data_IF_011538865697
#
_entry.id   IF_011538865697
#
_cell.length_a   1.000
_cell.length_b   1.000
_cell.length_c   1.000
_cell.angle_alpha   90.00
_cell.angle_beta   90.00
_cell.angle_gamma   90.00
#
_symmetry.space_group_name_H-M   'P 1'
#
loop_
_entity.id
_entity.type
_entity.pdbx_description
1 polymer ?
#
# COMPACT_ATOMS: atom_id res chain seq x y z
N UNK A 1 8.85 -9.10 -4.69
CA UNK A 1 7.79 -9.28 -2.91
C UNK A 1 8.51 -7.16 -2.61
N UNK A 2 7.33 -6.50 -2.44
CA UNK A 2 7.35 -5.23 -2.19
C UNK A 2 8.20 -4.89 -0.77
N UNK A 3 8.76 -3.35 -0.60
CA UNK A 3 9.39 -3.41 0.69
C UNK A 3 8.23 -2.77 1.30
N UNK A 4 7.13 -2.34 1.34
CA UNK A 4 5.92 -2.07 1.89
C UNK A 4 5.50 -2.94 2.77
N UNK A 5 5.37 -4.49 2.44
CA UNK A 5 5.04 -5.20 3.40
C UNK A 5 6.14 -6.56 3.76
N UNK A 6 7.21 -5.68 4.11
CA UNK A 6 8.64 -6.59 4.39
C UNK A 6 7.90 -6.41 5.87
N UNK A 7 8.53 -7.77 6.44
CA UNK A 7 8.37 -8.69 7.93
C UNK A 7 6.72 -8.43 8.30
N UNK A 8 5.68 -8.25 7.52
CA UNK A 8 4.43 -8.69 7.66
C UNK A 8 4.29 -10.14 7.69
N UNK A 9 3.14 -10.66 8.47
CA UNK A 9 2.55 -11.78 8.12
C UNK A 9 1.62 -12.12 6.71
N UNK A 10 1.84 -13.01 6.10
CA UNK A 10 1.35 -13.25 4.81
C UNK A 10 0.87 -15.03 5.01
N UNK A 11 -0.89 -14.33 5.29
CA UNK A 11 -1.96 -13.42 4.93
C UNK A 11 -1.50 -12.38 6.21
N UNK A 12 -2.65 -11.41 6.33
CA UNK A 12 -2.96 -11.07 7.54
C UNK A 12 -4.15 -9.93 7.28
N UNK A 13 -4.55 -9.93 8.58
CA UNK A 13 -6.11 -9.65 8.54
C UNK A 13 -5.87 -7.47 8.41
N UNK A 14 -6.75 -6.96 7.42
CA UNK A 14 -6.99 -5.69 7.53
C UNK A 14 -8.24 -5.55 7.00
N UNK A 15 -8.60 -4.40 7.06
CA UNK A 15 -10.13 -3.62 6.88
C UNK A 15 -10.41 -2.74 5.48
N UNK A 16 -10.84 -3.40 5.10
CA UNK A 16 -11.91 -2.47 3.60
C UNK A 16 -13.10 -1.97 3.72
N UNK A 17 -13.31 -0.45 3.69
CA UNK A 17 -15.06 -0.38 3.05
C UNK A 17 -15.53 -0.17 1.94
N UNK A 18 -14.53 -0.19 1.33
CA UNK A 18 -14.75 0.21 -0.02
C UNK A 18 -15.58 -1.13 -0.98
N UNK A 19 -16.22 -0.28 -2.27
CA UNK A 19 -17.45 -1.03 -3.23
C UNK A 19 -16.48 -1.52 -4.30
N UNK A 20 -16.09 -0.69 -4.46
CA UNK A 20 -14.97 -0.92 -5.99
C UNK A 20 -14.07 -1.43 -6.01
N UNK A 21 -13.57 -2.54 -7.09
CA UNK A 21 -11.97 -3.12 -6.84
C UNK A 21 -11.39 -2.66 -8.34
N UNK A 22 -10.09 -2.91 -8.42
CA UNK A 22 -9.57 -3.17 -9.03
C UNK A 22 -9.56 -4.11 -9.99
N UNK A 23 -10.37 -4.21 -11.37
CA UNK A 23 -9.84 -5.29 -12.42
C UNK A 23 -8.86 -5.63 -12.74
N UNK A 24 -8.14 -7.36 -12.99
CA UNK A 24 -6.73 -7.92 -13.52
C UNK A 24 -6.82 -7.62 -14.52
N UNK A 25 -7.89 -7.28 -15.50
CA UNK A 25 -7.86 -7.06 -17.14
C UNK A 25 -7.16 -5.97 -17.59
N UNK A 26 -7.69 -4.84 -16.60
CA UNK A 26 -7.81 -3.53 -16.61
C UNK A 26 -6.18 -2.58 -16.41
N UNK A 27 -5.70 -3.83 -15.90
CA UNK A 27 -4.21 -3.18 -15.06
C UNK A 27 -3.05 -2.62 -16.04
N UNK A 28 -2.49 -1.57 -16.08
CA UNK A 28 -1.37 -0.64 -16.62
C UNK A 28 -0.51 -1.51 -16.58
N UNK A 29 0.35 -1.43 -17.31
CA UNK A 29 1.94 -2.04 -17.57
C UNK A 29 2.37 -1.69 -16.63
N UNK A 30 2.99 -0.48 -16.19
CA UNK A 30 3.44 0.73 -15.45
C UNK A 30 3.25 0.24 -13.51
N UNK A 31 2.04 -0.54 -13.37
CA UNK A 31 2.08 -0.89 -12.33
C UNK A 31 2.11 -2.69 -11.87
N UNK A 32 2.58 -3.32 -10.77
CA UNK A 32 2.29 -4.75 -10.44
C UNK A 32 1.63 -4.66 -9.45
N UNK A 33 0.82 -5.64 -9.27
CA UNK A 33 0.14 -5.93 -8.33
C UNK A 33 1.10 -6.56 -7.04
N UNK A 34 1.17 -5.65 -5.47
CA UNK A 34 1.69 -6.77 -4.52
C UNK A 34 1.25 -6.61 -3.33
N UNK A 35 -0.15 -7.06 -3.26
CA UNK A 35 -0.84 -7.72 -2.16
C UNK A 35 -2.04 -8.23 -2.93
N UNK A 36 -2.77 -8.66 -2.70
CA UNK A 36 -3.84 -9.87 -3.11
C UNK A 36 -4.74 -10.58 -2.31
N UNK A 37 -5.61 -10.91 -1.88
CA UNK A 37 -6.73 -11.95 -0.89
C UNK A 37 -6.88 -13.37 -1.35
N UNK A 38 -7.03 -14.32 -0.31
CA UNK A 38 -7.30 -15.90 -1.27
C UNK A 38 -8.11 -15.96 -2.68
N UNK A 39 -8.95 -14.82 -2.79
CA UNK A 39 -10.16 -14.56 -3.77
C UNK A 39 -9.81 -14.07 -4.68
N UNK A 40 -8.00 -13.75 -4.94
CA UNK A 40 -7.73 -13.57 -5.98
C UNK A 40 -8.10 -11.34 -6.00
N UNK A 41 -9.00 -10.70 -4.57
CA UNK A 41 -8.81 -9.16 -4.96
C UNK A 41 -7.70 -8.68 -4.45
N UNK A 42 -7.35 -7.41 -5.83
CA UNK A 42 -6.03 -7.04 -5.98
C UNK A 42 -6.40 -5.68 -4.83
N UNK A 43 -5.55 -6.25 -3.57
CA UNK A 43 -5.19 -5.07 -2.48
C UNK A 43 -4.07 -4.36 -2.63
N UNK A 44 -2.99 -4.32 -3.33
CA UNK A 44 -2.04 -3.42 -3.16
C UNK A 44 -0.91 -3.43 -4.52
N UNK A 45 -0.73 -2.15 -5.00
CA UNK A 45 -0.28 -1.48 -6.31
C UNK A 45 0.92 -1.07 -6.29
N UNK A 46 1.93 -1.04 -7.23
CA UNK A 46 3.42 -0.27 -6.67
C UNK A 46 3.34 -0.09 -8.24
N UNK A 47 3.89 1.38 -8.44
CA UNK A 47 4.91 1.67 -9.85
C UNK A 47 6.12 1.02 -10.23
N UNK A 48 6.32 0.59 -11.34
CA UNK A 48 7.41 -0.58 -11.74
C UNK A 48 8.41 0.12 -12.02
N UNK A 49 8.68 1.77 -12.49
CA UNK A 49 9.74 2.62 -12.38
C UNK A 49 9.90 3.69 -10.95
N UNK A 50 8.39 3.58 -10.02
CA UNK A 50 8.52 4.88 -9.14
C UNK A 50 7.98 4.02 -7.73
N UNK A 51 9.26 2.93 -6.99
CA UNK A 51 8.82 2.26 -6.59
C UNK A 51 8.28 2.86 -4.70
N UNK A 52 8.54 4.76 -4.89
CA UNK A 52 7.46 5.32 -3.45
C UNK A 52 6.22 5.88 -3.92
N UNK A 53 5.79 5.32 -5.40
CA UNK A 53 4.05 5.42 -5.70
C UNK A 53 3.53 4.30 -6.04
N UNK A 54 2.63 4.12 -4.49
CA UNK A 54 1.90 3.01 -4.10
C UNK A 54 0.29 3.00 -3.89
N UNK A 55 -0.09 2.01 -3.50
CA UNK A 55 -1.73 2.04 -3.15
C UNK A 55 -1.97 1.01 -2.85
N UNK A 56 -3.32 1.28 -1.57
CA UNK A 56 -3.51 -0.12 -0.84
C UNK A 56 -5.00 0.49 -1.37
N UNK A 57 -6.06 -0.73 -1.16
CA UNK A 57 -7.54 -0.77 -1.37
C UNK A 57 -8.12 -1.41 0.07
N UNK A 58 -7.16 -1.50 1.28
CA UNK A 58 -7.57 -1.80 2.42
C UNK A 58 -7.36 -0.20 3.30
N UNK A 59 -7.69 -0.34 4.64
CA UNK A 59 -7.68 0.83 5.68
C UNK A 59 -6.39 0.56 6.57
N UNK A 60 -5.13 0.74 6.01
CA UNK A 60 -4.36 0.37 6.51
C UNK A 60 -3.88 1.35 8.20
N UNK A 61 -4.70 2.42 8.48
CA UNK A 61 -5.11 3.30 9.59
C UNK A 61 -6.33 3.15 10.43
N UNK A 62 -7.16 1.75 9.62
CA UNK A 62 -7.79 1.58 10.61
C UNK A 62 -7.81 0.71 12.19
N UNK A 63 -8.43 0.46 13.27
CA UNK A 63 -7.87 0.08 14.31
C UNK A 63 -8.17 -1.13 14.32
N UNK A 64 -8.99 -1.83 13.36
CA UNK A 64 -8.73 -3.34 13.27
C UNK A 64 -8.00 -4.13 12.77
N UNK A 65 -6.52 -2.78 11.67
CA UNK A 65 -5.75 -3.87 11.91
C UNK A 65 -4.77 -3.57 12.85
N UNK A 66 -4.05 -4.87 13.22
CA UNK A 66 -3.23 -5.57 14.09
C UNK A 66 -2.15 -3.86 14.56
N UNK A 67 -1.60 -3.23 15.45
CA UNK A 67 -0.96 -1.64 15.81
C UNK A 67 0.34 -2.49 14.82
N UNK A 68 0.98 -3.11 15.52
CA UNK A 68 2.44 -3.62 15.29
C UNK A 68 2.23 -3.60 13.58
N UNK A 69 1.36 -4.25 13.07
CA UNK A 69 1.23 -4.23 11.16
C UNK A 69 1.05 -3.19 10.65
N UNK A 70 0.30 -1.92 11.55
CA UNK A 70 -0.23 -0.89 10.83
C UNK A 70 1.74 -0.33 10.93
N UNK A 71 2.38 -0.25 12.33
CA UNK A 71 3.77 0.92 12.35
C UNK A 71 4.52 0.17 11.40
N UNK A 72 4.57 -1.19 11.05
CA UNK A 72 5.71 -1.91 10.46
C UNK A 72 5.11 -1.16 8.87
N UNK A 73 3.69 -1.19 7.91
CA UNK A 73 3.51 -0.57 6.81
C UNK A 73 3.88 0.53 6.52
N UNK A 74 3.37 1.60 7.65
CA UNK A 74 4.49 3.22 7.77
C UNK A 74 5.41 3.22 7.62
N UNK A 75 6.78 2.68 8.21
CA UNK A 75 7.73 2.22 8.31
C UNK A 75 8.12 2.20 6.77
N UNK A 76 8.01 0.97 6.70
CA UNK A 76 8.45 0.46 5.15
C UNK A 76 7.96 1.31 3.84
N UNK A 77 6.67 2.09 4.30
CA UNK A 77 6.49 2.57 3.33
C UNK A 77 7.08 3.99 3.18
N UNK A 78 7.53 4.91 4.27
CA UNK A 78 8.26 5.82 4.51
C UNK A 78 9.98 5.73 4.69
N UNK A 79 10.20 4.56 4.55
CA UNK A 79 11.53 4.00 4.28
C UNK A 79 12.06 4.23 2.57
N UNK A 80 10.65 3.81 1.84
CA UNK A 80 10.83 4.73 0.39
C UNK A 80 11.20 5.51 0.15
N UNK A 81 10.97 6.82 0.91
CA UNK A 81 10.94 8.12 1.02
C UNK A 81 11.97 8.30 0.91
N UNK A 82 13.21 9.13 -0.29
CA UNK A 82 13.91 10.09 0.31
C UNK A 82 14.41 11.04 0.65
N UNK A 83 15.45 11.10 1.74
CA UNK A 83 15.17 12.56 3.32
C UNK A 83 15.50 13.53 1.69
N UNK A 84 15.93 13.49 0.61
CA UNK A 84 15.88 15.00 0.01
C UNK A 84 14.87 15.56 -0.40
N UNK A 85 13.43 14.76 -0.01
CA UNK A 85 12.39 16.13 -0.96
C UNK A 85 12.01 16.91 -0.02
N UNK A 86 12.42 17.92 -0.93
CA UNK A 86 11.80 19.17 -0.62
C UNK A 86 10.26 19.83 -0.41
N UNK A 87 9.85 19.26 0.84
CA UNK A 87 8.70 20.05 1.68
C UNK A 87 8.19 21.35 0.93
N UNK A 88 7.09 21.54 0.28
CA UNK A 88 6.75 22.77 -0.44
C UNK A 88 5.89 23.03 0.64
N UNK A 89 5.91 24.03 1.32
CA UNK A 89 5.58 24.54 2.08
C UNK A 89 3.84 25.13 1.62
N UNK A 90 3.13 24.92 2.17
CA UNK A 90 1.47 25.11 2.05
C UNK A 90 0.39 24.05 2.27
N UNK A 91 -0.47 24.29 3.24
CA UNK A 91 -1.52 23.05 3.61
C UNK A 91 -2.34 24.08 4.30
N UNK A 92 -3.39 24.10 3.59
CA UNK A 92 -5.05 24.75 4.15
C UNK A 92 -5.92 23.70 4.66
N UNK A 93 -6.13 23.61 5.22
CA UNK A 93 -7.72 22.69 6.10
C UNK A 93 -9.02 23.01 6.27
#
# INVERSE_FOLDING_TARGET
KSISFAGLPSPFRATRYHSLTVDWDTLPKELEVIAWTEDDLIMGLQHRQYPWIQGVQFHPESVLTDINHQKQLFRNFFSLLDESISLTSGWEI
#
